data_IF_429114872031
#
_entry.id   IF_429114872031
#
_cell.length_a   1.000
_cell.length_b   1.000
_cell.length_c   1.000
_cell.angle_alpha   90.00
_cell.angle_beta   90.00
_cell.angle_gamma   90.00
#
_symmetry.space_group_name_H-M   'P 1'
#
loop_
_entity.id
_entity.type
_entity.pdbx_description
1 polymer ?
#
# COMPACT_ATOMS: atom_id res chain seq x y z
N UNK A 1 33.04 -4.71 -13.27
CA UNK A 1 33.20 -3.48 -12.03
C UNK A 1 32.27 -3.67 -11.10
N UNK A 2 33.13 -3.84 -10.09
CA UNK A 2 32.52 -3.99 -8.55
C UNK A 2 31.86 -2.71 -8.46
N UNK A 3 30.71 -2.39 -7.85
CA UNK A 3 29.97 -0.98 -7.78
C UNK A 3 29.96 -0.78 -6.07
N UNK A 4 30.80 -0.04 -5.83
CA UNK A 4 31.10 -0.03 -4.30
C UNK A 4 29.57 0.23 -3.12
N UNK A 5 28.58 0.62 -3.97
CA UNK A 5 27.32 0.14 -3.39
C UNK A 5 27.25 -1.31 -2.80
N UNK A 6 27.59 -1.94 -3.90
CA UNK A 6 27.61 -4.14 -3.51
C UNK A 6 28.52 -4.41 -2.44
N UNK A 7 29.59 -3.91 -2.46
CA UNK A 7 30.85 -3.73 -1.42
C UNK A 7 30.12 -3.29 0.23
N UNK A 8 29.70 -2.21 0.17
CA UNK A 8 28.74 -1.91 1.47
C UNK A 8 27.73 -2.99 1.76
N UNK A 9 26.74 -3.20 0.88
CA UNK A 9 25.46 -4.16 0.83
C UNK A 9 25.97 -5.18 1.50
N UNK A 10 27.40 -5.74 0.82
CA UNK A 10 27.92 -7.16 2.06
C UNK A 10 28.32 -7.25 2.87
N UNK A 11 28.90 -5.76 3.25
CA UNK A 11 29.16 -5.31 4.66
C UNK A 11 28.46 -5.36 5.59
N UNK A 12 27.28 -4.63 4.96
CA UNK A 12 25.63 -4.65 6.05
C UNK A 12 25.06 -6.00 6.36
N UNK A 13 25.47 -7.11 5.14
CA UNK A 13 24.79 -8.12 5.13
C UNK A 13 25.82 -9.12 6.16
N UNK A 14 26.76 -8.72 5.95
CA UNK A 14 27.59 -9.74 7.14
C UNK A 14 28.59 -9.60 8.08
N UNK A 15 28.28 -8.19 8.63
CA UNK A 15 28.26 -7.34 9.68
C UNK A 15 26.98 -7.45 10.87
N UNK A 16 26.20 -6.62 10.05
CA UNK A 16 25.35 -6.13 11.27
C UNK A 16 23.81 -6.95 11.22
N UNK A 17 23.64 -7.69 10.17
CA UNK A 17 22.77 -8.87 10.50
C UNK A 17 22.95 -10.17 11.00
N UNK A 18 24.23 -10.57 11.46
CA UNK A 18 24.61 -11.98 12.27
C UNK A 18 24.53 -10.83 13.38
N UNK A 19 24.34 -9.35 13.91
CA UNK A 19 23.89 -8.73 15.24
C UNK A 19 22.46 -8.43 15.99
N UNK A 20 21.64 -9.28 14.66
CA UNK A 20 20.39 -8.79 15.07
C UNK A 20 19.91 -9.80 15.96
N UNK A 21 20.15 -9.88 17.16
CA UNK A 21 19.62 -11.24 17.58
C UNK A 21 17.78 -11.55 18.12
N UNK A 22 16.99 -11.04 17.29
CA UNK A 22 15.77 -11.10 17.54
C UNK A 22 15.27 -12.32 16.57
N UNK A 23 16.16 -12.51 15.66
CA UNK A 23 15.48 -13.01 14.59
C UNK A 23 15.80 -14.82 15.27
N UNK A 24 14.63 -15.65 14.68
CA UNK A 24 15.10 -17.15 14.96
C UNK A 24 16.07 -17.71 14.12
N UNK A 25 17.33 -18.95 14.27
CA UNK A 25 18.32 -19.65 13.56
C UNK A 25 18.09 -19.67 12.77
N UNK A 26 17.09 -20.13 12.44
CA UNK A 26 16.62 -20.59 10.40
C UNK A 26 16.61 -19.55 9.79
N UNK A 27 15.72 -18.26 10.51
CA UNK A 27 15.68 -16.96 9.42
C UNK A 27 17.39 -16.41 9.43
N UNK A 28 18.16 -16.48 10.33
CA UNK A 28 19.71 -15.88 10.38
C UNK A 28 20.47 -16.38 9.03
N UNK A 29 20.35 -18.19 9.24
CA UNK A 29 21.01 -18.86 8.00
C UNK A 29 20.48 -18.44 6.73
N UNK A 30 19.23 -18.17 6.78
CA UNK A 30 18.62 -18.27 5.42
C UNK A 30 19.17 -16.52 4.69
N UNK A 31 18.90 -15.62 5.75
CA UNK A 31 19.37 -13.94 5.53
C UNK A 31 20.91 -13.76 5.28
N UNK A 32 21.71 -14.82 5.91
CA UNK A 32 23.18 -14.79 5.43
C UNK A 32 23.44 -15.07 4.05
N UNK A 33 22.71 -16.90 3.70
CA UNK A 33 22.82 -17.26 2.61
C UNK A 33 22.70 -16.67 1.52
N UNK A 34 21.51 -15.63 1.36
CA UNK A 34 20.77 -14.99 0.64
C UNK A 34 20.70 -13.83 0.53
N UNK A 35 21.10 -13.16 1.48
CA UNK A 35 21.37 -11.53 1.51
C UNK A 35 22.17 -11.08 0.87
N UNK A 36 23.25 -11.29 0.78
CA UNK A 36 24.20 -10.26 -0.35
C UNK A 36 23.90 -10.41 -2.06
N UNK A 37 22.91 -11.31 -2.13
CA UNK A 37 22.33 -11.89 -3.82
C UNK A 37 20.85 -10.60 -3.59
N UNK A 38 20.43 -11.12 -2.61
CA UNK A 38 18.88 -10.13 -2.59
C UNK A 38 19.09 -8.54 -2.27
N UNK A 39 19.42 -8.49 -1.43
CA UNK A 39 19.77 -6.90 -1.13
C UNK A 39 20.48 -5.96 -2.22
N UNK A 40 20.99 -6.34 -2.88
CA UNK A 40 21.40 -5.46 -4.09
C UNK A 40 20.09 -5.38 -5.16
N UNK A 41 19.70 -6.32 -5.44
CA UNK A 41 18.72 -6.28 -6.37
C UNK A 41 16.85 -5.29 -5.63
N UNK A 42 16.88 -5.77 -4.17
CA UNK A 42 15.66 -4.95 -3.78
C UNK A 42 16.43 -3.53 -3.76
N UNK A 43 17.75 -3.19 -3.23
CA UNK A 43 18.02 -1.77 -3.60
C UNK A 43 17.87 -0.99 -4.92
N UNK A 44 18.39 -1.79 -5.70
CA UNK A 44 18.18 -1.32 -7.26
C UNK A 44 17.36 -1.12 -7.86
N UNK A 45 15.85 -2.34 -7.50
CA UNK A 45 14.03 -2.10 -7.76
C UNK A 45 13.94 -0.65 -7.12
N UNK A 46 13.75 -0.94 -5.65
CA UNK A 46 13.78 0.59 -4.64
C UNK A 46 14.23 1.81 -5.77
N UNK A 47 15.75 1.81 -5.99
CA UNK A 47 15.98 3.21 -6.71
C UNK A 47 15.97 3.14 -8.11
N UNK A 48 15.27 2.02 -8.75
CA UNK A 48 14.88 2.74 -10.23
C UNK A 48 13.53 2.72 -10.09
N UNK A 49 12.60 2.19 -8.95
CA UNK A 49 11.00 2.55 -8.77
C UNK A 49 10.89 3.97 -8.19
N UNK A 50 12.06 4.14 -7.55
CA UNK A 50 11.75 5.76 -6.61
C UNK A 50 12.19 6.73 -8.01
N UNK A 51 13.54 6.45 -8.68
CA UNK A 51 13.79 7.54 -9.80
C UNK A 51 12.53 7.53 -10.92
N UNK A 52 12.02 7.04 -11.17
CA UNK A 52 10.55 7.25 -11.75
C UNK A 52 9.68 7.87 -11.15
N UNK A 53 9.38 7.92 -9.93
CA UNK A 53 8.58 8.60 -9.20
C UNK A 53 8.57 10.11 -9.06
N UNK A 54 10.39 10.40 -9.45
CA UNK A 54 10.81 12.08 -9.35
C UNK A 54 10.08 12.50 -10.36
N UNK A 55 9.81 12.12 -11.63
CA UNK A 55 9.14 12.77 -12.61
C UNK A 55 7.76 13.40 -13.29
N UNK A 56 6.89 12.84 -11.83
CA UNK A 56 5.80 13.13 -11.99
C UNK A 56 5.29 13.38 -10.45
N UNK A 57 4.19 14.66 -10.74
CA UNK A 57 4.46 14.84 -9.01
C UNK A 57 3.08 14.27 -8.48
N UNK A 58 3.54 15.24 -7.05
CA UNK A 58 3.36 14.61 -5.77
C UNK A 58 1.59 14.72 -5.86
N UNK A 59 0.31 14.08 -6.06
CA UNK A 59 -1.12 14.19 -6.15
C UNK A 59 -1.93 13.77 -4.24
N UNK A 60 -2.83 14.39 -4.40
CA UNK A 60 -3.29 13.87 -3.19
C UNK A 60 -4.21 12.55 -2.88
N UNK A 61 -4.57 12.09 -2.31
CA UNK A 61 -5.17 10.65 -2.32
C UNK A 61 -6.39 10.60 -3.23
N UNK A 62 -6.50 9.88 -4.32
CA UNK A 62 -7.93 9.90 -4.96
C UNK A 62 -8.88 9.29 -3.89
N UNK A 63 -10.07 10.15 -4.13
CA UNK A 63 -11.43 9.48 -3.43
C UNK A 63 -11.87 8.23 -3.20
N UNK A 64 -11.83 7.26 -3.94
CA UNK A 64 -12.01 6.01 -4.08
C UNK A 64 -10.59 5.15 -3.31
N UNK A 65 -9.84 5.30 -3.63
CA UNK A 65 -8.21 4.54 -3.01
C UNK A 65 -8.89 5.15 -1.67
N UNK A 66 -9.29 6.48 -0.85
CA UNK A 66 -9.21 6.89 0.32
C UNK A 66 -10.43 6.00 0.93
N UNK A 67 -11.53 5.21 0.43
CA UNK A 67 -12.26 4.40 0.91
C UNK A 67 -11.77 2.93 1.03
N UNK A 68 -10.89 2.26 0.18
CA UNK A 68 -9.94 1.20 0.28
C UNK A 68 -9.15 1.58 1.51
N UNK A 69 -8.46 2.60 1.52
CA UNK A 69 -7.62 2.90 2.63
C UNK A 69 -8.61 2.92 4.18
N UNK A 70 -9.76 3.31 4.35
CA UNK A 70 -10.40 3.22 5.18
C UNK A 70 -10.97 1.57 5.49
N UNK A 71 -11.52 0.73 4.58
CA UNK A 71 -11.82 -0.64 4.76
C UNK A 71 -10.58 -1.12 5.64
N UNK A 72 -9.74 -1.26 4.64
CA UNK A 72 -7.99 -2.16 5.08
C UNK A 72 -7.40 -1.64 6.86
N UNK A 73 -8.12 -0.16 6.84
CA UNK A 73 -7.80 0.39 8.22
C UNK A 73 -8.96 0.06 9.59
N UNK A 74 -9.99 -0.15 8.66
CA UNK A 74 -11.61 -0.68 9.94
C UNK A 74 -10.52 -2.55 10.10
N UNK A 75 -10.30 -2.85 8.82
CA UNK A 75 -9.91 -4.36 9.07
C UNK A 75 -9.03 -4.68 9.91
N UNK A 76 -7.88 -3.56 10.10
CA UNK A 76 -6.53 -4.31 10.72
C UNK A 76 -7.17 -3.33 11.92
N UNK A 77 -8.00 -2.69 12.55
CA UNK A 77 -8.02 -2.45 13.89
C UNK A 77 -9.14 -3.25 14.30
N UNK A 78 -9.84 -4.23 13.56
CA UNK A 78 -11.37 -5.23 14.00
C UNK A 78 -9.74 -6.63 14.47
N UNK A 79 -8.66 -6.75 13.24
CA UNK A 79 -8.05 -7.88 13.60
C UNK A 79 -7.29 -7.93 14.97
N UNK A 80 -6.64 -6.41 15.18
CA UNK A 80 -5.88 -6.18 16.21
C UNK A 80 -6.78 -5.55 17.74
N UNK A 81 -8.03 -5.76 17.41
CA UNK A 81 -9.24 -5.72 18.70
C UNK A 81 -9.00 -7.49 18.92
N UNK A 82 -9.49 -8.15 17.84
CA UNK A 82 -9.82 -9.65 17.85
C UNK A 82 -8.49 -10.27 18.57
N UNK A 83 -7.45 -9.90 18.39
CA UNK A 83 -6.41 -10.07 19.25
C UNK A 83 -6.21 -10.38 20.77
N UNK A 84 -7.14 -9.36 21.45
CA UNK A 84 -7.37 -9.14 22.80
C UNK A 84 -7.94 -10.55 23.34
N UNK A 85 -7.37 -10.41 25.08
CA UNK A 85 -7.47 -12.15 25.57
C UNK A 85 -9.02 -12.06 25.80
N UNK A 86 -9.59 -10.98 26.11
CA UNK A 86 -11.50 -10.92 26.48
C UNK A 86 -12.42 -11.47 24.89
N UNK A 87 -11.57 -11.59 23.58
CA UNK A 87 -12.54 -12.09 22.93
C UNK A 87 -11.99 -13.41 22.36
N UNK A 88 -11.16 -13.43 23.24
CA UNK A 88 -10.66 -15.21 23.22
C UNK A 88 -11.47 -16.34 23.92
N UNK A 89 -11.47 -17.08 23.58
CA UNK A 89 -12.15 -18.78 24.78
C UNK A 89 -11.00 -18.54 26.10
N UNK A 90 -11.78 -18.95 27.29
CA UNK A 90 -10.75 -19.02 28.02
C UNK A 90 -10.28 -20.08 28.32
N UNK A 91 -8.91 -19.87 28.59
CA UNK A 91 -7.93 -21.22 28.93
C UNK A 91 -8.05 -21.62 30.65
N UNK A 92 -8.74 -22.99 30.59
CA UNK A 92 -8.50 -23.19 32.20
C UNK A 92 -7.32 -23.52 32.52
N UNK A 93 -6.43 -23.90 32.04
CA UNK A 93 -4.85 -24.36 32.66
C UNK A 93 -4.23 -22.70 33.15
N UNK A 94 -4.46 -22.27 31.86
CA UNK A 94 -3.87 -20.52 32.43
C UNK A 94 -4.42 -19.71 33.79
N UNK A 95 -5.74 -19.69 33.60
CA UNK A 95 -6.29 -19.71 34.76
C UNK A 95 -6.25 -19.55 36.21
N UNK A 96 -6.39 -21.43 36.10
CA UNK A 96 -6.15 -22.35 37.29
C UNK A 96 -4.39 -22.29 37.36
N UNK A 97 -3.08 -21.57 36.55
CA UNK A 97 -2.19 -21.95 37.03
C UNK A 97 -1.84 -23.51 37.07
N UNK A 98 -2.92 -24.15 36.07
CA UNK A 98 -2.44 -25.95 36.49
C UNK A 98 -2.13 -26.43 35.26
N UNK A 99 -0.76 -28.15 35.94
CA UNK A 99 -0.07 -28.39 35.10
C UNK A 99 -1.21 -29.43 34.37
N UNK A 100 -0.54 -29.78 32.63
CA UNK A 100 -1.28 -30.30 32.32
C UNK A 100 -1.86 -32.00 32.78
N UNK A 101 -1.40 -32.54 33.43
CA UNK A 101 -1.44 -33.72 34.27
C UNK A 101 -2.35 -34.18 35.52
N UNK A 102 -2.70 -32.85 35.70
CA UNK A 102 -3.52 -32.58 36.68
C UNK A 102 -4.97 -33.51 37.04
N UNK A 103 -5.36 -34.00 37.86
CA UNK A 103 -6.66 -34.95 37.80
C UNK A 103 -7.46 -33.30 37.21
N UNK A 104 -8.99 -34.21 36.39
CA UNK A 104 -9.98 -33.27 36.08
C UNK A 104 -10.56 -32.59 37.29
N UNK A 105 -11.12 -33.48 38.46
CA UNK A 105 -11.86 -33.07 39.48
C UNK A 105 -10.91 -31.98 40.36
N UNK A 106 -10.06 -32.33 40.47
CA UNK A 106 -8.76 -31.49 41.62
C UNK A 106 -8.40 -29.67 40.29
N UNK A 107 -9.10 -29.82 39.00
CA UNK A 107 -8.96 -28.74 37.82
C UNK A 107 -10.00 -27.89 38.19
N UNK A 108 -11.48 -28.41 37.99
CA UNK A 108 -12.17 -27.76 38.37
C UNK A 108 -12.69 -27.45 39.80
N UNK A 109 -12.52 -28.30 40.90
CA UNK A 109 -12.43 -27.71 42.19
C UNK A 109 -11.48 -26.24 42.34
N UNK A 110 -10.49 -26.18 41.64
CA UNK A 110 -9.70 -25.07 41.46
C UNK A 110 -10.68 -23.50 40.89
N UNK A 111 -11.11 -24.29 39.41
CA UNK A 111 -11.52 -22.98 38.63
C UNK A 111 -13.09 -22.85 39.88
N UNK A 112 -13.41 -23.36 40.23
CA UNK A 112 -14.76 -23.23 41.21
C UNK A 112 -14.50 -22.41 42.46
N UNK A 113 -13.12 -22.12 43.15
CA UNK A 113 -12.86 -20.90 43.70
C UNK A 113 -12.65 -19.89 43.13
N UNK A 114 -12.18 -19.90 41.43
CA UNK A 114 -12.36 -18.73 40.62
C UNK A 114 -13.78 -17.99 40.37
N UNK A 115 -14.58 -18.87 40.30
CA UNK A 115 -15.80 -18.52 39.47
C UNK A 115 -16.51 -19.58 39.56
N UNK A 116 -18.29 -19.41 39.46
CA UNK A 116 -18.99 -20.69 39.42
C UNK A 116 -19.04 -21.23 37.87
N UNK A 117 -18.74 -23.01 38.09
CA UNK A 117 -19.05 -23.64 36.99
C UNK A 117 -20.07 -23.68 36.04
N UNK A 118 -20.00 -23.32 35.08
CA UNK A 118 -21.10 -23.35 33.63
C UNK A 118 -21.48 -24.65 33.44
N UNK A 119 -22.52 -24.96 32.65
CA UNK A 119 -23.09 -26.32 31.98
C UNK A 119 -21.65 -26.44 31.02
N UNK A 120 -21.08 -25.85 30.36
CA UNK A 120 -20.19 -26.22 29.72
C UNK A 120 -18.94 -26.81 30.50
N UNK A 121 -18.35 -25.79 31.70
CA UNK A 121 -17.36 -26.63 32.24
C UNK A 121 -17.47 -27.69 32.71
N UNK A 122 -19.17 -28.12 33.06
CA UNK A 122 -19.02 -29.51 33.50
C UNK A 122 -19.40 -30.64 32.76
N UNK A 123 -19.78 -30.54 31.60
CA UNK A 123 -19.38 -30.93 30.27
C UNK A 123 -18.31 -31.33 29.75
N UNK A 124 -17.28 -30.13 29.78
CA UNK A 124 -15.94 -30.25 29.83
C UNK A 124 -14.94 -31.10 30.63
N UNK A 125 -15.39 -31.18 31.97
CA UNK A 125 -15.13 -32.11 32.91
C UNK A 125 -15.30 -33.61 32.89
N UNK A 126 -16.69 -33.68 32.40
CA UNK A 126 -16.72 -35.46 31.99
C UNK A 126 -16.05 -35.62 31.07
N UNK A 127 -16.03 -34.78 30.00
CA UNK A 127 -15.13 -35.14 28.63
C UNK A 127 -13.51 -35.16 28.89
N UNK A 128 -13.07 -34.59 29.77
CA UNK A 128 -11.72 -35.12 30.40
C UNK A 128 -11.25 -36.17 30.93
N UNK A 129 -12.74 -36.71 32.10
CA UNK A 129 -12.70 -37.99 32.54
C UNK A 129 -12.43 -39.17 31.78
N UNK A 130 -13.19 -38.83 30.78
CA UNK A 130 -13.44 -40.43 29.95
C UNK A 130 -11.98 -40.75 29.27
N UNK A 131 -11.39 -39.22 28.49
CA UNK A 131 -10.40 -39.79 27.89
C UNK A 131 -9.35 -38.56 28.51
N UNK A 132 -8.12 -38.69 28.82
CA UNK A 132 -6.62 -37.69 29.38
C UNK A 132 -6.49 -37.04 28.22
N UNK A 133 -6.32 -37.82 27.43
CA UNK A 133 -5.37 -37.33 25.72
C UNK A 133 -6.77 -35.49 25.22
N UNK A 134 -7.88 -35.78 25.77
CA UNK A 134 -9.29 -34.54 25.34
C UNK A 134 -8.42 -33.33 25.57
N UNK A 135 -7.32 -33.87 26.83
CA UNK A 135 -7.11 -32.41 27.44
C UNK A 135 -5.87 -32.07 26.25
N UNK A 136 -4.94 -32.66 25.80
CA UNK A 136 -4.36 -32.55 24.65
C UNK A 136 -5.55 -31.79 23.28
N UNK A 137 -6.25 -32.35 22.93
CA UNK A 137 -7.16 -31.75 22.03
C UNK A 137 -7.54 -30.44 22.21
N UNK A 138 -7.76 -29.84 23.54
CA UNK A 138 -8.49 -28.71 24.36
C UNK A 138 -7.27 -28.22 24.15
N UNK A 139 -5.99 -28.27 23.90
CA UNK A 139 -4.99 -27.20 23.84
C UNK A 139 -4.66 -26.80 22.38
N UNK A 140 -5.33 -27.75 21.17
CA UNK A 140 -5.10 -27.66 19.75
C UNK A 140 -6.18 -27.10 18.80
N UNK A 141 -7.33 -27.64 19.34
CA UNK A 141 -8.44 -27.09 18.95
C UNK A 141 -9.64 -26.10 19.66
N UNK A 142 -9.27 -26.27 20.85
CA UNK A 142 -10.26 -25.45 22.10
C UNK A 142 -11.44 -26.02 22.74
N UNK A 143 -11.83 -25.23 23.41
CA UNK A 143 -13.19 -25.85 24.09
C UNK A 143 -14.23 -26.37 23.60
N UNK A 144 -14.84 -25.31 22.65
CA UNK A 144 -15.87 -25.51 21.83
C UNK A 144 -15.85 -26.26 20.58
N UNK A 145 -14.69 -26.89 19.72
CA UNK A 145 -14.51 -27.97 19.02
C UNK A 145 -14.72 -29.04 19.99
N UNK A 146 -14.20 -29.00 20.99
CA UNK A 146 -14.55 -30.68 21.74
C UNK A 146 -15.79 -30.71 22.44
N UNK A 147 -16.38 -30.11 22.95
CA UNK A 147 -17.43 -29.53 23.23
C UNK A 147 -18.92 -29.83 22.25
N UNK A 148 -18.36 -29.39 21.03
CA UNK A 148 -19.81 -29.46 20.03
C UNK A 148 -19.29 -30.71 19.19
N UNK A 149 -18.29 -31.56 19.21
CA UNK A 149 -18.18 -32.46 18.23
C UNK A 149 -18.73 -33.91 18.77
N UNK A 150 -20.12 -34.37 17.95
CA UNK A 150 -20.35 -35.64 18.08
C UNK A 150 -19.72 -36.84 17.47
N UNK A 151 -19.37 -36.74 16.51
CA UNK A 151 -18.41 -37.95 15.68
C UNK A 151 -17.02 -37.96 16.13
N UNK A 152 -16.27 -36.89 16.18
CA UNK A 152 -14.58 -37.16 16.42
C UNK A 152 -14.07 -38.41 17.17
N UNK A 153 -14.88 -38.67 18.11
CA UNK A 153 -14.49 -39.81 18.94
C UNK A 153 -14.83 -40.73 18.23
N UNK A 154 -13.58 -41.45 17.77
CA UNK A 154 -14.09 -43.03 17.44
C UNK A 154 -13.18 -44.13 18.20
N UNK A 155 -13.75 -45.63 18.21
CA UNK A 155 -12.77 -46.66 18.77
C UNK A 155 -11.12 -46.93 18.23
N UNK A 156 -11.21 -46.48 16.75
CA UNK A 156 -10.37 -46.97 16.18
C UNK A 156 -8.89 -46.02 15.94
N UNK A 157 -9.05 -44.86 17.15
CA UNK A 157 -7.49 -44.40 17.17
C UNK A 157 -7.38 -43.12 16.48
N UNK A 158 -7.98 -42.98 15.26
CA UNK A 158 -8.16 -41.29 14.44
C UNK A 158 -8.86 -40.18 14.88
N UNK A 159 -8.96 -40.19 15.68
CA UNK A 159 -9.40 -38.91 17.06
C UNK A 159 -9.16 -37.57 16.37
N UNK A 160 -7.67 -37.32 16.08
CA UNK A 160 -6.99 -35.94 16.18
C UNK A 160 -7.62 -35.63 14.39
N UNK A 161 -7.72 -36.47 13.38
CA UNK A 161 -8.02 -36.25 12.16
C UNK A 161 -9.76 -35.85 12.00
N UNK A 162 -10.65 -36.19 12.83
CA UNK A 162 -11.97 -36.00 12.81
C UNK A 162 -12.24 -34.51 13.44
N UNK A 163 -11.43 -34.28 14.71
CA UNK A 163 -11.25 -33.11 15.05
C UNK A 163 -10.79 -32.01 14.34
N UNK A 164 -9.48 -32.36 13.49
CA UNK A 164 -9.41 -31.30 12.39
C UNK A 164 -10.53 -31.18 11.23
N UNK A 165 -11.03 -31.93 10.97
CA UNK A 165 -12.31 -32.03 10.24
C UNK A 165 -12.78 -31.07 10.35
N UNK A 166 -13.47 -31.47 11.85
CA UNK A 166 -14.92 -30.43 12.39
C UNK A 166 -14.14 -29.19 12.54
N UNK A 167 -12.86 -28.97 12.71
CA UNK A 167 -12.47 -27.59 13.20
C UNK A 167 -12.09 -26.45 12.46
N UNK A 168 -12.22 -27.16 10.84
CA UNK A 168 -11.62 -26.63 10.02
C UNK A 168 -12.35 -25.46 9.15
N UNK A 169 -13.74 -25.66 9.33
CA UNK A 169 -14.65 -24.34 9.01
C UNK A 169 -14.21 -23.09 9.89
N UNK A 170 -14.44 -23.26 11.19
CA UNK A 170 -13.74 -22.71 12.20
C UNK A 170 -12.56 -22.02 11.68
N UNK A 171 -11.91 -22.40 11.42
CA UNK A 171 -9.95 -22.12 10.79
C UNK A 171 -10.24 -21.29 9.59
N UNK A 172 -11.19 -21.94 8.51
CA UNK A 172 -10.99 -21.29 7.20
C UNK A 172 -11.75 -20.04 7.31
N UNK A 173 -13.24 -19.81 8.16
CA UNK A 173 -14.50 -18.54 7.94
C UNK A 173 -13.25 -17.42 8.33
N UNK A 174 -12.61 -17.14 8.30
CA UNK A 174 -11.80 -15.82 9.42
C UNK A 174 -11.33 -15.06 8.25
N UNK A 175 -10.85 -16.41 7.27
CA UNK A 175 -9.96 -16.04 5.94
C UNK A 175 -10.82 -16.06 5.00
N UNK A 176 -11.93 -16.73 5.04
CA UNK A 176 -12.52 -16.12 3.95
C UNK A 176 -13.04 -14.52 4.53
N UNK A 177 -13.31 -14.48 5.62
CA UNK A 177 -13.93 -12.89 5.51
C UNK A 177 -12.46 -11.95 5.24
N UNK A 178 -11.12 -11.84 5.47
CA UNK A 178 -10.45 -11.45 5.28
C UNK A 178 -10.23 -11.74 3.45
N UNK A 179 -10.10 -12.32 3.00
CA UNK A 179 -9.72 -12.64 1.67
C UNK A 179 -11.12 -11.55 1.54
N UNK A 180 -11.95 -11.99 1.47
CA UNK A 180 -13.58 -10.88 1.04
C UNK A 180 -13.04 -9.46 0.79
N UNK A 181 -12.31 -9.13 2.02
CA UNK A 181 -11.77 -7.47 2.98
C UNK A 181 -11.16 -7.13 1.72
N UNK A 182 -10.01 -7.94 1.16
CA UNK A 182 -8.66 -7.68 0.20
C UNK A 182 -9.77 -7.99 -1.24
N UNK A 183 -10.11 -8.56 -1.27
CA UNK A 183 -10.79 -8.39 -3.02
C UNK A 183 -11.91 -7.06 -3.01
N UNK A 184 -12.67 -6.78 -1.69
CA UNK A 184 -13.58 -5.40 -2.19
C UNK A 184 -12.10 -4.79 -2.07
N UNK A 185 -10.85 -4.38 -1.15
CA UNK A 185 -10.40 -3.11 -1.55
C UNK A 185 -9.19 -3.19 -2.63
N UNK A 186 -9.35 -4.38 -3.51
CA UNK A 186 -8.72 -4.25 -4.47
C UNK A 186 -9.17 -4.89 -5.82
N UNK A 187 -10.92 -3.98 -5.58
CA UNK A 187 -11.78 -4.61 -6.97
C UNK A 187 -11.54 -2.97 -7.65
N UNK A 188 -12.38 -3.78 -9.09
CA UNK A 188 -11.87 -2.37 -10.12
C UNK A 188 -12.98 -1.06 -9.98
N UNK A 189 -14.04 -1.26 -8.68
CA UNK A 189 -14.85 -0.43 -8.34
C UNK A 189 -13.86 0.64 -7.93
N UNK A 190 -13.37 0.64 -7.23
CA UNK A 190 -12.10 1.27 -6.17
C UNK A 190 -11.19 1.89 -6.89
N UNK A 191 -11.27 1.59 -8.02
CA UNK A 191 -9.89 1.93 -9.13
C UNK A 191 -9.07 1.25 -9.88
N UNK A 192 -8.56 1.63 -10.63
CA UNK A 192 -7.18 0.60 -11.41
C UNK A 192 -6.21 0.40 -10.89
N UNK A 193 -5.69 1.66 -10.04
CA UNK A 193 -4.43 1.27 -8.96
C UNK A 193 -4.40 0.43 -8.00
N UNK A 194 -6.01 0.10 -7.09
CA UNK A 194 -5.91 -1.58 -6.23
C UNK A 194 -6.63 -2.65 -7.06
N UNK A 195 -6.35 -2.50 -8.46
CA UNK A 195 -7.37 -3.86 -9.27
C UNK A 195 -5.51 -4.29 -9.35
N UNK A 196 -4.71 -3.80 -9.69
CA UNK A 196 -2.96 -3.88 -10.34
C UNK A 196 -3.11 -4.91 -8.95
N UNK A 197 -2.79 -4.58 -7.47
CA UNK A 197 -2.36 -5.69 -6.88
C UNK A 197 -3.34 -7.05 -6.30
N UNK A 198 -4.79 -6.90 -7.19
CA UNK A 198 -5.50 -8.06 -6.50
C UNK A 198 -4.54 -9.10 -6.58
N UNK A 199 -3.82 -9.90 -7.64
CA UNK A 199 -3.78 -11.46 -7.64
C UNK A 199 -2.18 -11.28 -6.31
N UNK A 200 -1.40 -10.55 -6.20
CA UNK A 200 -0.46 -10.80 -5.59
C UNK A 200 -1.14 -10.49 -4.05
N UNK A 201 -1.64 -9.69 -3.58
CA UNK A 201 -3.25 -9.70 -2.68
C UNK A 201 -4.10 -11.20 -2.49
N UNK A 202 -4.66 -11.60 -3.27
CA UNK A 202 -5.29 -13.38 -3.44
C UNK A 202 -4.17 -13.99 -3.08
N UNK A 203 -3.01 -14.27 -3.64
CA UNK A 203 -2.09 -15.12 -3.14
C UNK A 203 -1.66 -14.90 -2.20
N UNK A 204 -1.38 -13.87 -1.53
CA UNK A 204 -0.66 -13.70 0.03
C UNK A 204 -1.64 -14.03 1.08
N UNK A 205 -3.22 -14.36 0.87
CA UNK A 205 -4.27 -14.50 2.03
C UNK A 205 -4.36 -15.88 1.35
N UNK A 206 -4.80 -16.54 0.51
CA UNK A 206 -4.34 -17.84 0.29
C UNK A 206 -3.21 -18.77 0.74
N UNK A 207 -2.00 -18.40 0.71
CA UNK A 207 -0.73 -18.29 1.31
C UNK A 207 -0.86 -18.63 2.84
N UNK A 208 -1.78 -17.31 3.85
CA UNK A 208 -2.17 -17.79 4.40
C UNK A 208 -3.13 -18.86 5.33
N UNK A 209 -4.47 -19.14 4.46
CA UNK A 209 -5.18 -20.28 5.04
C UNK A 209 -3.98 -21.54 5.28
N UNK A 210 -3.22 -21.82 3.95
CA UNK A 210 -2.86 -22.84 3.66
C UNK A 210 -1.77 -23.19 4.77
N UNK A 211 -1.08 -22.00 5.18
CA UNK A 211 0.07 -22.04 6.17
C UNK A 211 -1.07 -22.77 7.00
N UNK A 212 -1.71 -21.78 7.70
CA UNK A 212 -2.24 -22.71 8.46
C UNK A 212 -3.02 -23.81 9.06
N UNK A 213 -3.53 -23.93 7.91
CA UNK A 213 -4.43 -25.56 7.98
C UNK A 213 -3.26 -26.88 7.97
N UNK A 214 -1.86 -26.44 7.32
CA UNK A 214 -0.58 -27.41 7.11
C UNK A 214 -0.36 -27.32 8.34
N UNK A 215 -0.02 -26.05 9.38
CA UNK A 215 0.56 -26.13 10.61
C UNK A 215 -0.48 -27.09 11.27
N UNK A 216 -1.84 -27.06 11.58
CA UNK A 216 -2.30 -27.97 12.35
C UNK A 216 -2.74 -29.35 11.65
N UNK A 217 -2.46 -29.79 10.54
CA UNK A 217 -2.49 -30.91 9.79
C UNK A 217 -1.00 -31.52 10.23
N UNK A 218 -0.03 -31.04 10.53
CA UNK A 218 1.48 -31.54 11.14
C UNK A 218 1.64 -31.73 12.71
N UNK A 219 0.28 -30.99 13.08
CA UNK A 219 0.91 -30.60 14.68
C UNK A 219 1.09 -31.68 15.88
N UNK A 220 2.28 -32.00 16.00
CA UNK A 220 2.50 -33.15 16.95
C UNK A 220 2.39 -32.88 18.54
N UNK A 221 1.04 -33.52 18.79
CA UNK A 221 1.09 -34.08 19.86
C UNK A 221 1.70 -34.55 21.14
N UNK A 222 2.87 -35.23 20.51
CA UNK A 222 4.13 -36.23 21.30
C UNK A 222 4.58 -35.01 22.31
N UNK A 223 4.68 -33.29 21.35
CA UNK A 223 5.77 -32.62 22.48
C UNK A 223 4.82 -32.23 23.62
N UNK A 224 3.88 -31.20 23.25
CA UNK A 224 2.52 -31.19 24.38
C UNK A 224 2.57 -32.11 25.58
N UNK A 225 2.66 -33.20 25.15
CA UNK A 225 2.33 -34.32 26.03
C UNK A 225 3.42 -35.11 26.81
N UNK A 226 4.81 -34.05 26.51
CA UNK A 226 6.40 -34.31 27.58
C UNK A 226 6.49 -33.39 28.68
N UNK A 227 5.26 -32.38 28.02
CA UNK A 227 5.72 -31.21 29.03
C UNK A 227 5.18 -31.51 30.56
N UNK A 228 6.06 -30.81 31.02
CA UNK A 228 6.14 -31.04 32.46
C UNK A 228 5.58 -29.50 33.61
N UNK A 229 5.78 -28.73 33.23
CA UNK A 229 5.68 -27.29 33.29
C UNK A 229 4.50 -26.71 32.94
N UNK A 230 3.95 -25.38 33.30
CA UNK A 230 2.62 -24.95 32.53
C UNK A 230 3.62 -24.15 31.23
N UNK A 231 4.67 -23.76 31.50
CA UNK A 231 5.61 -22.78 30.39
C UNK A 231 5.88 -23.40 29.41
N UNK A 232 6.14 -25.04 29.71
CA UNK A 232 6.44 -25.81 28.73
C UNK A 232 5.48 -26.18 27.77
N UNK A 233 3.99 -25.96 28.08
CA UNK A 233 2.75 -26.59 27.05
C UNK A 233 2.74 -25.75 26.15
N UNK A 234 2.53 -25.99 25.18
CA UNK A 234 1.99 -25.45 23.75
C UNK A 234 0.52 -24.68 23.65
N UNK A 235 -0.14 -23.73 24.04
CA UNK A 235 -1.14 -23.79 23.47
C UNK A 235 -1.59 -22.85 22.47
N UNK A 236 -1.88 -23.94 21.69
CA UNK A 236 -1.43 -23.85 19.93
C UNK A 236 -3.02 -22.86 19.81
N UNK A 237 -4.17 -23.55 19.86
CA UNK A 237 -5.23 -22.81 19.94
C UNK A 237 -5.31 -21.19 19.91
N UNK A 238 -4.78 -20.67 21.13
CA UNK A 238 -4.54 -19.27 20.98
C UNK A 238 -3.88 -18.98 20.51
N UNK A 239 -2.31 -19.28 20.66
CA UNK A 239 -1.52 -18.69 19.71
C UNK A 239 -1.73 -18.58 18.16
N UNK A 240 -1.78 -19.74 17.40
CA UNK A 240 -2.57 -19.68 16.75
C UNK A 240 -3.14 -18.84 16.01
N UNK A 241 -4.57 -18.17 16.66
CA UNK A 241 -5.47 -17.49 16.77
C UNK A 241 -4.83 -16.07 17.49
N UNK A 242 -4.64 -15.84 18.00
CA UNK A 242 -3.74 -14.75 18.07
C UNK A 242 -2.87 -14.09 16.66
N UNK A 243 -1.99 -15.19 16.54
CA UNK A 243 -0.96 -15.42 15.14
C UNK A 243 -1.63 -14.72 13.62
N UNK A 244 -2.97 -15.45 13.74
CA UNK A 244 -3.71 -14.96 12.46
C UNK A 244 -4.01 -13.71 12.73
N UNK A 245 -5.13 -13.04 13.35
CA UNK A 245 -5.48 -12.02 13.43
C UNK A 245 -4.12 -10.98 13.54
N UNK A 246 -3.33 -11.13 13.79
CA UNK A 246 -2.19 -10.28 13.94
C UNK A 246 -1.35 -10.47 11.97
N UNK A 247 -1.48 -11.16 11.82
CA UNK A 247 -0.73 -11.99 10.50
C UNK A 247 -1.56 -10.68 9.53
N UNK A 248 -3.36 -10.66 9.76
CA UNK A 248 -4.55 -10.15 8.69
C UNK A 248 -4.36 -8.63 8.86
N UNK A 249 -3.57 -7.95 10.30
CA UNK A 249 -3.40 -6.93 10.45
C UNK A 249 -2.28 -6.43 9.18
N UNK A 250 -1.34 -7.24 9.70
CA UNK A 250 0.00 -7.09 8.91
C UNK A 250 -0.01 -6.59 7.53
N UNK A 251 -0.86 -7.64 7.02
CA UNK A 251 -1.09 -7.73 5.53
C UNK A 251 -1.95 -6.67 5.19
N UNK A 252 -2.96 -6.19 6.26
CA UNK A 252 -3.75 -5.06 5.98
C UNK A 252 -2.97 -3.48 5.85
N UNK A 253 -1.87 -3.75 6.56
CA UNK A 253 -1.10 -2.10 7.03
C UNK A 253 -0.31 -2.41 5.58
N UNK A 254 0.21 -3.55 5.01
CA UNK A 254 1.78 -3.60 3.81
C UNK A 254 0.30 -2.85 3.14
N UNK A 255 -0.68 -3.37 2.69
CA UNK A 255 -1.67 -3.41 1.29
C UNK A 255 -1.82 -1.73 1.43
N UNK A 256 -2.48 -1.49 2.81
CA UNK A 256 -2.73 0.02 2.81
C UNK A 256 -1.52 1.01 2.55
N UNK A 257 0.18 0.82 2.90
CA UNK A 257 1.33 1.58 2.57
C UNK A 257 1.34 1.59 1.12
N UNK A 258 1.27 0.36 0.35
CA UNK A 258 1.31 0.27 -0.68
C UNK A 258 0.19 1.42 -1.71
N UNK A 259 -0.90 1.13 -1.22
CA UNK A 259 -1.88 1.52 -2.07
C UNK A 259 -1.97 2.90 -1.78
N UNK A 260 -1.14 3.84 -0.36
CA UNK A 260 -0.98 5.13 -0.53
C UNK A 260 -0.73 5.92 -1.07
N UNK A 261 1.10 4.73 -0.90
CA UNK A 261 2.20 5.32 -1.31
C UNK A 261 2.21 4.90 -3.52
N UNK A 262 1.46 3.96 -3.80
CA UNK A 262 1.31 4.10 -4.94
C UNK A 262 0.57 5.15 -5.45
N UNK A 263 -0.53 5.59 -4.71
CA UNK A 263 -2.13 6.51 -5.58
C UNK A 263 -1.47 7.74 -5.74
N UNK A 264 -0.37 8.34 -4.64
CA UNK A 264 0.08 9.32 -4.33
C UNK A 264 1.57 9.81 -5.01
N UNK A 265 1.73 8.76 -6.06
CA UNK A 265 3.08 8.82 -6.94
C UNK A 265 3.92 9.40 -6.64
N UNK A 266 4.40 8.34 -4.79
CA UNK A 266 5.47 8.30 -3.89
C UNK A 266 6.15 7.39 -4.13
N UNK A 267 5.60 6.31 -4.41
CA UNK A 267 6.22 5.30 -5.17
C UNK A 267 5.71 4.75 -6.34
N UNK A 268 6.54 4.46 -7.23
CA UNK A 268 5.77 3.36 -8.52
C UNK A 268 4.74 4.03 -8.92
N UNK A 269 5.13 5.55 -9.14
CA UNK A 269 4.44 5.92 -10.12
C UNK A 269 4.63 5.39 -11.67
N UNK A 270 3.65 5.48 -12.31
CA UNK A 270 3.29 4.87 -13.66
C UNK A 270 2.75 6.23 -14.37
N UNK A 271 3.61 6.43 -15.75
CA UNK A 271 3.78 8.03 -16.10
C UNK A 271 2.86 8.11 -17.17
N UNK A 272 1.79 9.15 -17.19
CA UNK A 272 1.31 8.39 -18.49
C UNK A 272 1.60 8.03 -19.75
N UNK A 273 0.77 7.73 -20.49
CA UNK A 273 0.71 7.00 -22.00
C UNK A 273 1.72 7.66 -22.78
N UNK A 274 2.56 8.03 -23.59
CA UNK A 274 3.38 9.05 -24.11
C UNK A 274 2.06 9.48 -25.30
N UNK A 275 1.54 8.69 -26.09
CA UNK A 275 0.63 8.80 -26.94
C UNK A 275 -0.71 9.40 -26.10
N UNK A 276 -0.91 9.39 -24.46
CA UNK A 276 -2.02 10.05 -23.75
C UNK A 276 -1.83 11.25 -23.73
N UNK A 277 -0.36 11.92 -23.52
CA UNK A 277 0.25 13.09 -23.17
C UNK A 277 -0.06 13.48 -24.39
N UNK A 278 0.90 13.21 -25.71
CA UNK A 278 1.10 13.67 -26.74
C UNK A 278 -0.66 14.36 -27.27
N UNK A 279 -1.64 13.68 -27.04
CA UNK A 279 -3.26 13.62 -27.13
C UNK A 279 -3.84 14.56 -26.69
N UNK A 280 -3.42 14.96 -25.14
CA UNK A 280 -3.72 15.98 -24.61
C UNK A 280 -2.84 17.36 -24.71
N UNK A 281 -1.47 17.58 -24.88
CA UNK A 281 -1.23 18.61 -25.59
C UNK A 281 -1.50 19.33 -26.84
N UNK A 282 -1.79 17.81 -27.70
CA UNK A 282 -2.47 18.17 -29.06
C UNK A 282 -3.77 18.92 -28.98
N UNK A 283 -4.56 18.34 -28.35
CA UNK A 283 -6.14 18.98 -27.97
C UNK A 283 -5.26 20.62 -27.23
N UNK A 284 -4.82 20.77 -26.23
CA UNK A 284 -5.10 22.22 -26.31
C UNK A 284 -4.13 22.92 -26.90
N UNK A 285 -3.06 22.49 -28.04
CA UNK A 285 -2.43 23.41 -29.23
C UNK A 285 -3.51 23.77 -30.00
N UNK A 286 -4.54 23.07 -30.48
CA UNK A 286 -5.69 22.91 -31.27
C UNK A 286 -6.67 23.76 -30.65
N UNK A 287 -6.85 23.69 -29.51
CA UNK A 287 -7.91 24.79 -28.57
C UNK A 287 -7.16 26.22 -28.27
N UNK A 288 -5.44 26.54 -28.76
CA UNK A 288 -5.29 27.45 -28.25
C UNK A 288 -5.18 28.65 -29.75
N UNK A 289 -4.55 27.52 -30.85
CA UNK A 289 -4.83 27.60 -32.18
C UNK A 289 -5.90 28.60 -32.61
N UNK A 290 -7.73 27.57 -32.32
CA UNK A 290 -8.40 28.32 -32.50
C UNK A 290 -8.79 29.51 -32.06
N UNK A 291 -8.50 29.31 -30.81
CA UNK A 291 -8.58 30.73 -29.84
C UNK A 291 -7.99 32.23 -30.84
N UNK A 292 -6.28 31.56 -31.00
CA UNK A 292 -6.09 32.65 -32.23
C UNK A 292 -6.45 33.06 -32.92
N UNK A 293 -6.69 32.23 -34.05
CA UNK A 293 -7.50 32.07 -35.35
C UNK A 293 -9.20 32.81 -35.01
N UNK A 294 -10.04 32.95 -34.00
CA UNK A 294 -10.98 33.58 -33.58
C UNK A 294 -10.69 34.80 -32.97
N UNK A 295 -9.81 35.48 -32.08
CA UNK A 295 -8.79 36.63 -32.07
C UNK A 295 -8.20 37.26 -33.90
N UNK A 296 -7.79 36.70 -34.25
CA UNK A 296 -7.33 37.09 -35.59
C UNK A 296 -8.76 37.72 -36.39
N UNK A 297 -9.55 36.82 -36.66
CA UNK A 297 -10.80 37.15 -37.20
C UNK A 297 -11.49 38.50 -36.61
N UNK A 298 -11.44 38.66 -35.14
CA UNK A 298 -12.17 39.55 -34.68
C UNK A 298 -11.37 40.59 -34.68
N UNK A 299 -10.10 40.75 -34.76
CA UNK A 299 -8.75 42.19 -34.81
C UNK A 299 -8.99 42.37 -36.62
N UNK A 300 -9.49 41.45 -37.24
CA UNK A 300 -9.39 41.74 -38.83
C UNK A 300 -11.15 42.56 -38.90
N UNK A 301 -11.54 42.09 -38.47
CA UNK A 301 -13.05 42.76 -38.46
C UNK A 301 -13.16 43.79 -37.28
N UNK A 302 -12.66 44.15 -36.42
CA UNK A 302 -12.72 45.79 -35.80
C UNK A 302 -11.57 46.67 -36.77
N UNK A 303 -10.46 45.80 -37.40
CA UNK A 303 -9.77 46.49 -38.33
C UNK A 303 -10.43 46.99 -39.54
N UNK A 304 -11.41 46.18 -40.16
CA UNK A 304 -12.24 46.93 -41.21
C UNK A 304 -12.98 47.39 -40.47
N UNK A 305 -14.27 47.55 -39.68
CA UNK A 305 -14.94 48.58 -39.51
C UNK A 305 -14.78 49.79 -38.76
N UNK A 306 -15.21 50.86 -39.74
CA UNK A 306 -14.87 52.15 -39.01
C UNK A 306 -14.92 52.54 -37.53
N UNK A 307 -16.59 52.09 -37.51
CA UNK A 307 -17.37 52.24 -35.79
C UNK A 307 -16.57 51.17 -34.74
N UNK A 308 -16.05 50.37 -34.86
CA UNK A 308 -15.06 49.29 -34.21
C UNK A 308 -14.03 49.59 -33.90
N UNK A 309 -13.10 50.16 -35.06
CA UNK A 309 -11.84 51.02 -34.97
C UNK A 309 -11.66 51.81 -34.25
N UNK A 310 -12.89 52.56 -34.67
CA UNK A 310 -12.95 54.55 -33.57
C UNK A 310 -12.93 53.60 -32.00
N UNK A 311 -13.94 52.34 -31.63
CA UNK A 311 -13.87 52.35 -30.14
C UNK A 311 -12.75 52.02 -29.46
N UNK A 312 -12.20 51.00 -30.56
CA UNK A 312 -10.78 50.26 -30.34
C UNK A 312 -9.91 51.91 -29.48
N UNK A 313 -9.97 52.57 -30.74
CA UNK A 313 -8.45 53.78 -30.64
C UNK A 313 -9.63 54.68 -29.08
N UNK A 314 -10.25 55.09 -29.30
CA UNK A 314 -11.08 55.20 -28.02
C UNK A 314 -10.53 54.60 -26.57
N UNK A 315 -11.21 53.36 -26.33
CA UNK A 315 -10.69 52.50 -25.41
C UNK A 315 -9.36 52.71 -24.64
N UNK A 316 -8.83 52.36 -26.53
CA UNK A 316 -6.77 52.69 -25.95
C UNK A 316 -6.30 53.89 -25.63
N UNK A 317 -6.96 55.04 -26.14
CA UNK A 317 -6.50 56.12 -25.75
C UNK A 317 -7.05 56.45 -23.91
N UNK A 318 -8.64 56.17 -23.70
CA UNK A 318 -8.60 56.42 -22.48
C UNK A 318 -8.32 55.83 -21.41
N UNK A 319 -7.65 54.11 -21.67
CA UNK A 319 -6.97 53.68 -20.88
C UNK A 319 -5.59 54.04 -20.94
N UNK A 320 -4.85 54.64 -21.97
CA UNK A 320 -3.69 55.28 -21.55
C UNK A 320 -3.84 56.30 -20.84
N UNK A 321 -4.70 57.30 -20.74
CA UNK A 321 -5.28 58.28 -19.73
C UNK A 321 -5.24 58.00 -18.12
N UNK A 322 -6.28 57.21 -18.08
CA UNK A 322 -6.39 56.13 -16.84
C UNK A 322 -5.08 55.92 -16.41
N UNK A 323 -3.63 55.12 -17.08
CA UNK A 323 -3.13 55.30 -16.58
C UNK A 323 -2.03 55.71 -15.96
N UNK A 324 -1.22 56.83 -17.24
CA UNK A 324 -0.76 57.80 -16.88
C UNK A 324 -1.11 58.94 -15.43
N UNK A 325 -2.91 58.89 -15.23
CA UNK A 325 -3.01 59.23 -13.78
C UNK A 325 -2.66 58.69 -12.85
N UNK A 326 -3.03 57.72 -13.15
CA UNK A 326 -2.59 56.24 -12.12
C UNK A 326 -1.27 56.24 -11.47
N UNK A 327 -0.27 56.20 -12.45
CA UNK A 327 1.23 56.77 -12.66
C UNK A 327 1.34 57.94 -11.89
N UNK A 328 0.77 58.76 -11.83
CA UNK A 328 1.23 60.04 -11.43
C UNK A 328 0.64 60.07 -10.25
N UNK A 329 -0.12 58.92 -9.59
CA UNK A 329 -0.42 59.08 -8.00
C UNK A 329 0.65 59.02 -7.18
N UNK A 330 0.95 59.75 -5.97
CA UNK A 330 1.86 59.86 -5.30
C UNK A 330 2.59 58.49 -4.28
N UNK A 331 1.05 57.57 -4.34
CA UNK A 331 1.92 56.24 -3.62
C UNK A 331 1.99 55.41 -4.61
N UNK A 332 1.73 55.48 -5.92
CA UNK A 332 1.99 54.68 -7.06
C UNK A 332 3.58 54.72 -7.22
N UNK A 333 3.55 56.07 -7.54
CA UNK A 333 5.04 56.34 -8.11
C UNK A 333 6.45 56.29 -7.01
N UNK A 334 5.73 56.28 -6.23
CA UNK A 334 6.74 55.99 -4.85
C UNK A 334 6.89 54.49 -5.14
N UNK A 335 5.71 53.74 -4.78
CA UNK A 335 6.31 52.11 -4.86
C UNK A 335 7.12 51.66 -6.24
N UNK A 336 6.61 52.51 -7.28
CA UNK A 336 7.53 52.39 -8.80
C UNK A 336 9.03 52.41 -8.66
N UNK A 337 9.12 53.95 -7.94
CA UNK A 337 10.80 54.29 -7.73
C UNK A 337 11.23 53.50 -6.87
N UNK A 338 10.78 52.41 -5.55
CA UNK A 338 10.86 51.88 -4.83
C UNK A 338 11.43 50.47 -4.95
N UNK A 339 10.51 50.11 -6.29
CA UNK A 339 10.63 49.32 -7.03
C UNK A 339 12.04 48.98 -8.01
N UNK A 340 12.00 50.58 -8.59
CA UNK A 340 13.06 50.35 -9.55
C UNK A 340 14.19 50.67 -9.35
N UNK A 341 14.19 51.47 -8.12
CA UNK A 341 15.32 51.91 -7.30
C UNK A 341 16.20 50.50 -6.92
N UNK A 342 15.51 49.25 -6.10
CA UNK A 342 16.21 48.29 -6.04
C UNK A 342 16.46 46.95 -7.42
N UNK A 343 16.12 47.22 -8.62
CA UNK A 343 16.08 46.78 -9.75
C UNK A 343 17.41 46.58 -10.04
N UNK A 344 18.35 45.93 -10.58
CA UNK A 344 19.66 45.79 -11.15
C UNK A 344 19.06 45.57 -12.70
N UNK A 345 19.33 47.09 -13.39
CA UNK A 345 18.76 47.37 -14.91
C UNK A 345 19.48 46.38 -15.57
N UNK A 346 20.97 45.90 -15.32
CA UNK A 346 21.98 45.69 -16.23
C UNK A 346 21.95 43.79 -16.07
N UNK A 347 21.58 43.43 -14.66
CA UNK A 347 21.09 41.76 -14.94
C UNK A 347 19.64 42.06 -15.59
N UNK A 348 19.02 42.83 -15.59
CA UNK A 348 17.64 42.65 -16.47
C UNK A 348 17.54 42.34 -18.29
N UNK A 349 18.66 43.23 -18.51
CA UNK A 349 18.92 43.61 -19.74
C UNK A 349 19.89 42.35 -20.34
N UNK A 350 20.39 41.79 -19.44
CA UNK A 350 21.29 40.88 -19.56
C UNK A 350 20.40 39.33 -19.83
N UNK A 351 19.26 39.30 -19.10
CA UNK A 351 18.39 38.24 -18.96
C UNK A 351 17.21 38.33 -20.27
N UNK A 352 17.02 39.47 -21.01
CA UNK A 352 15.93 40.29 -21.71
C UNK A 352 16.81 39.62 -22.94
N UNK A 353 18.44 39.79 -23.28
CA UNK A 353 18.75 39.49 -24.39
C UNK A 353 18.60 37.56 -24.65
N UNK A 354 19.06 37.17 -23.13
CA UNK A 354 18.93 35.41 -23.12
C UNK A 354 17.37 34.94 -23.38
N UNK A 355 16.46 35.89 -22.70
CA UNK A 355 15.01 35.36 -23.61
C UNK A 355 14.71 35.52 -24.99
N UNK A 356 15.11 36.68 -25.12
CA UNK A 356 14.90 37.16 -26.92
C UNK A 356 15.74 36.17 -27.80
N UNK A 357 17.26 35.95 -27.45
CA UNK A 357 17.90 35.07 -28.21
C UNK A 357 17.51 33.90 -28.12
N UNK A 358 17.00 33.05 -26.68
CA UNK A 358 15.86 32.19 -26.68
C UNK A 358 15.01 31.48 -27.37
N UNK A 359 14.50 32.74 -27.40
CA UNK A 359 13.01 32.51 -28.44
C UNK A 359 13.27 32.35 -29.97
N UNK A 360 14.02 33.52 -30.63
CA UNK A 360 14.89 33.57 -31.95
C UNK A 360 15.40 32.55 -32.30
N UNK A 361 15.87 31.65 -31.47
CA UNK A 361 16.42 30.09 -31.47
C UNK A 361 15.54 29.18 -31.43
N UNK A 362 14.64 29.09 -30.74
CA UNK A 362 13.46 28.17 -30.94
C UNK A 362 12.72 28.43 -32.15
N UNK A 363 12.31 29.55 -32.34
CA UNK A 363 11.91 29.67 -33.91
C UNK A 363 12.55 29.27 -34.97
N UNK A 364 13.71 29.59 -35.23
CA UNK A 364 14.96 28.93 -36.16
C UNK A 364 14.74 27.50 -36.01
N UNK A 365 15.23 26.81 -34.82
CA UNK A 365 14.64 25.18 -34.94
C UNK A 365 13.45 24.95 -35.29
N UNK A 366 12.48 25.53 -35.03
CA UNK A 366 11.14 24.72 -35.48
C UNK A 366 11.12 25.32 -37.02
N UNK A 367 11.87 26.02 -37.32
CA UNK A 367 12.12 26.54 -38.94
C UNK A 367 12.47 25.52 -39.79
N UNK A 368 14.02 25.13 -39.05
CA UNK A 368 14.90 24.48 -39.76
C UNK A 368 14.55 22.96 -39.56
N UNK A 369 13.50 22.45 -38.55
CA UNK A 369 12.88 21.01 -38.96
C UNK A 369 11.46 20.99 -39.64
N UNK A 370 10.85 22.61 -40.12
CA UNK A 370 9.61 22.42 -40.99
C UNK A 370 10.36 21.95 -42.34
N UNK A 371 11.78 22.69 -42.33
CA UNK A 371 12.61 22.49 -43.78
C UNK A 371 12.99 20.82 -43.88
N UNK A 372 13.18 20.33 -42.80
CA UNK A 372 13.92 19.18 -43.09
C UNK A 372 12.48 17.91 -43.49
N UNK A 373 11.17 18.13 -42.69
CA UNK A 373 10.70 17.51 -42.72
C UNK A 373 9.50 17.48 -44.15
N UNK A 374 9.92 18.91 -44.88
CA UNK A 374 9.30 19.16 -46.54
C UNK A 374 10.52 18.60 -47.09
N UNK A 375 11.51 18.45 -47.09
CA UNK A 375 12.78 17.95 -47.82
C UNK A 375 12.40 16.31 -47.78
N UNK A 376 12.59 15.91 -46.79
CA UNK A 376 12.21 14.32 -46.24
C UNK A 376 10.73 13.90 -47.01
N UNK A 377 9.61 14.46 -47.52
CA UNK A 377 8.55 14.04 -48.27
C UNK A 377 9.14 14.70 -49.96
N UNK A 378 10.15 15.90 -50.24
CA UNK A 378 10.35 15.22 -51.93
C UNK A 378 11.43 14.63 -52.49
N UNK A 379 12.16 13.47 -51.65
CA UNK A 379 12.37 12.72 -51.88
C UNK A 379 11.82 11.07 -51.20
N UNK A 380 10.48 11.19 -52.17
CA UNK A 380 9.70 10.07 -52.01
C UNK A 380 10.62 8.89 -53.24
N UNK A 381 10.93 7.66 -53.78
CA UNK A 381 11.06 7.50 -55.19
C UNK A 381 10.27 7.16 -55.79
N UNK A 382 10.81 7.89 -57.26
CA UNK A 382 9.94 7.53 -58.29
C UNK A 382 10.34 6.19 -59.00
N UNK A 383 9.09 5.50 -58.45
CA UNK A 383 8.98 3.80 -59.08
C UNK A 383 8.52 4.14 -60.30
N UNK A 384 9.90 3.54 -61.05
CA UNK A 384 9.66 2.42 -61.88
C UNK A 384 8.98 1.31 -61.92
#
# INVERSE_FOLDING_TARGET
>A
MINVQSVVLFAISYFIIPRLTFLPKSVHSLIILFGPFLLPRLVNFFNTARATSRSVPIRPVPPKVQRALNLLFLSAVCSLVLTLPKFAPENIFIRTQSRLQIAPDTLFARLRLLRPLTDEDESLRSKFQLNGQNKLLYLVFGPDTLLNCIWCATPDGNDFQNYLLYSLPKIVTPHIFHLGVLGLATSSLIGAEGSRFRTHVTVAGLCLVIAETWFFANYDLATSKRAKVLQEVDFAHWRIRMLRYLAFAVVDIALGLVLWTTSTNRWLAKPENIAQRLEMTTRKAEDTLNKLRGLGLLTNSINRDQQLRGLKEEYWRTEGQVMAETVQEEEVMDEINRVVGTMDLRSLEGRVGEVADGILAGIDGMRASQVLSSSALSDGPASQ
#
